data_IF_791175838488
#
_entry.id   IF_791175838488
#
_cell.length_a   1.000
_cell.length_b   1.000
_cell.length_c   1.000
_cell.angle_alpha   90.00
_cell.angle_beta   90.00
_cell.angle_gamma   90.00
#
_symmetry.space_group_name_H-M   'P 1'
#
loop_
_entity.id
_entity.type
_entity.pdbx_description
1 polymer ?
#
# COMPACT_ATOMS: atom_id res chain seq x y z
N UNK A 1 -26.48 31.93 1.51
CA UNK A 1 -24.85 31.64 2.01
C UNK A 1 -25.35 29.92 2.10
N UNK A 2 -23.67 30.02 1.06
CA UNK A 2 -23.22 28.35 0.99
C UNK A 2 -21.71 28.44 1.69
N UNK A 3 -22.02 27.72 2.77
CA UNK A 3 -21.64 27.13 3.53
C UNK A 3 -20.16 25.98 3.02
N UNK A 4 -18.97 26.81 2.08
CA UNK A 4 -17.91 25.64 1.85
C UNK A 4 -17.21 25.37 2.75
N UNK A 5 -17.18 23.98 3.67
CA UNK A 5 -16.33 23.78 4.96
C UNK A 5 -15.12 23.60 4.40
N UNK A 6 -13.96 24.48 4.17
CA UNK A 6 -12.71 23.80 3.98
C UNK A 6 -12.05 22.40 4.36
N UNK A 7 -11.80 21.86 3.59
CA UNK A 7 -10.95 20.55 3.73
C UNK A 7 -9.70 20.95 4.05
N UNK A 8 -9.38 20.85 5.27
CA UNK A 8 -8.22 20.78 6.05
C UNK A 8 -7.29 19.57 5.60
N UNK A 9 -6.88 20.13 4.15
CA UNK A 9 -6.05 19.19 3.39
C UNK A 9 -5.05 18.41 4.65
N UNK A 10 -4.97 17.17 5.09
CA UNK A 10 -4.12 16.91 6.26
C UNK A 10 -2.77 16.50 5.36
N UNK A 11 -1.99 16.65 5.40
CA UNK A 11 -0.42 16.86 4.35
C UNK A 11 -0.32 15.51 4.70
N UNK A 12 -0.38 14.33 4.58
CA UNK A 12 0.10 13.16 4.96
C UNK A 12 0.97 13.08 4.70
N UNK A 13 1.92 13.41 5.40
CA UNK A 13 3.65 13.47 5.32
C UNK A 13 3.64 11.79 4.07
N UNK A 14 4.71 11.79 3.33
CA UNK A 14 5.21 10.36 2.70
C UNK A 14 5.81 9.90 3.57
N UNK A 15 5.82 8.99 3.91
CA UNK A 15 7.29 7.97 5.05
C UNK A 15 7.57 7.33 4.04
N UNK A 16 9.01 6.96 4.02
CA UNK A 16 9.52 6.14 3.34
C UNK A 16 9.63 4.65 3.94
N UNK A 17 9.57 3.99 3.29
CA UNK A 17 9.62 2.33 3.33
C UNK A 17 11.24 2.12 4.16
N UNK A 18 11.24 1.60 5.75
CA UNK A 18 12.87 1.45 6.37
C UNK A 18 12.58 0.28 6.70
N UNK A 19 13.81 -0.50 6.70
CA UNK A 19 13.71 -1.61 7.79
C UNK A 19 13.31 -2.16 9.37
N UNK A 20 13.20 -0.75 10.06
CA UNK A 20 12.25 -0.62 11.08
C UNK A 20 10.44 -0.39 10.59
N UNK A 21 10.06 0.16 9.88
CA UNK A 21 8.51 -0.06 9.39
C UNK A 21 8.11 -0.68 9.83
N UNK A 22 6.78 -1.19 10.52
CA UNK A 22 6.19 -2.06 10.82
C UNK A 22 5.89 -2.87 9.77
N UNK A 23 5.30 -2.71 8.66
CA UNK A 23 5.37 -3.92 7.27
C UNK A 23 6.46 -4.08 7.10
N UNK A 24 8.03 -3.92 7.47
CA UNK A 24 9.19 -4.16 7.11
C UNK A 24 9.04 -5.39 8.25
N UNK A 25 8.72 -5.58 9.25
CA UNK A 25 8.56 -6.67 10.89
C UNK A 25 7.50 -7.59 10.22
N UNK A 26 6.22 -7.38 9.69
CA UNK A 26 5.12 -7.97 9.17
C UNK A 26 5.59 -8.83 8.42
N UNK A 27 6.55 -8.62 7.73
CA UNK A 27 6.89 -9.35 6.18
C UNK A 27 7.91 -10.36 6.87
N UNK A 28 9.15 -10.10 7.40
CA UNK A 28 9.96 -10.58 8.50
C UNK A 28 9.15 -11.84 8.94
N UNK A 29 7.95 -11.30 9.63
CA UNK A 29 7.25 -12.46 10.32
C UNK A 29 6.65 -13.37 9.55
N UNK A 30 6.22 -13.69 8.22
CA UNK A 30 5.91 -14.45 6.97
C UNK A 30 4.82 -13.70 7.01
N UNK A 31 4.53 -12.59 6.46
CA UNK A 31 3.65 -11.93 5.74
C UNK A 31 3.40 -11.85 4.37
N UNK A 32 2.52 -11.62 4.20
CA UNK A 32 2.73 -11.09 2.52
C UNK A 32 2.82 -9.55 2.28
N UNK A 33 3.86 -9.14 1.32
CA UNK A 33 3.84 -7.84 0.86
C UNK A 33 2.38 -6.52 1.58
N UNK A 34 1.58 -7.43 0.56
CA UNK A 34 0.25 -6.31 0.46
C UNK A 34 -0.45 -7.07 1.53
N UNK A 35 -0.85 -7.62 2.51
CA UNK A 35 -1.56 -7.54 3.21
C UNK A 35 -0.81 -7.61 4.47
N UNK A 36 0.14 -7.11 4.42
CA UNK A 36 1.01 -6.33 5.81
C UNK A 36 1.03 -4.77 5.39
N UNK A 37 0.71 -4.37 4.33
CA UNK A 37 0.25 -2.93 4.00
C UNK A 37 -1.23 -2.47 4.07
N UNK A 38 -1.75 -3.30 3.79
CA UNK A 38 -3.52 -3.61 4.07
C UNK A 38 -4.07 -3.27 5.33
N UNK A 39 -3.04 -4.39 6.43
CA UNK A 39 -3.38 -4.27 7.69
C UNK A 39 -2.83 -3.09 8.41
N UNK A 40 -1.75 -2.84 8.36
CA UNK A 40 -1.20 -1.61 8.64
C UNK A 40 -1.78 -0.31 8.60
N UNK A 41 -2.20 0.01 7.27
CA UNK A 41 -2.88 1.16 6.61
C UNK A 41 -4.43 1.25 7.09
N UNK A 42 -5.17 0.02 7.26
CA UNK A 42 -6.30 -0.26 7.50
C UNK A 42 -7.25 -0.25 6.51
N UNK A 43 -6.59 -0.22 5.28
CA UNK A 43 -7.68 -0.31 4.02
C UNK A 43 -7.59 -1.47 3.53
N UNK A 44 -9.34 -1.74 3.30
CA UNK A 44 -10.20 -2.59 3.03
C UNK A 44 -10.23 -2.54 1.15
N UNK A 45 -10.68 -3.27 0.26
CA UNK A 45 -10.47 -3.63 -1.01
C UNK A 45 -11.72 -2.87 -1.44
N UNK A 46 -12.76 -2.38 -0.75
CA UNK A 46 -13.31 -1.75 -1.71
C UNK A 46 -12.91 -0.48 -1.56
N UNK A 47 -11.85 0.05 -0.61
CA UNK A 47 -11.51 1.16 -0.31
C UNK A 47 -10.28 1.40 -1.69
N UNK A 48 -9.53 0.32 -1.64
CA UNK A 48 -8.36 -0.09 -2.74
C UNK A 48 -8.69 0.46 -4.10
N UNK A 49 -10.00 -0.75 -4.38
CA UNK A 49 -11.05 -0.64 -5.60
C UNK A 49 -11.42 0.96 -5.91
N UNK A 50 -12.16 1.80 -4.64
CA UNK A 50 -12.25 2.93 -5.14
C UNK A 50 -11.50 4.18 -5.66
N UNK A 51 -10.37 3.83 -5.12
CA UNK A 51 -9.28 4.73 -4.76
C UNK A 51 -8.32 4.51 -5.91
N UNK A 52 -8.14 4.06 -6.05
CA UNK A 52 -6.63 2.85 -7.42
C UNK A 52 -7.56 2.59 -9.12
N UNK A 53 -8.83 2.37 -8.36
CA UNK A 53 -9.38 1.72 -9.50
C UNK A 53 -8.90 0.41 -9.98
N UNK A 54 -8.36 -0.32 -8.94
CA UNK A 54 -8.18 -1.99 -9.62
C UNK A 54 -9.36 -2.59 -9.15
N UNK A 55 -9.02 -3.42 -9.87
CA UNK A 55 -10.34 -4.43 -9.84
C UNK A 55 -9.91 -5.25 -8.40
N UNK A 56 -11.15 -5.68 -7.79
CA UNK A 56 -11.06 -6.38 -6.62
C UNK A 56 -10.52 -7.62 -7.12
N UNK A 57 -10.28 -8.43 -7.76
CA UNK A 57 -9.63 -10.10 -8.18
C UNK A 57 -8.70 -9.45 -8.53
N UNK A 58 -8.24 -7.98 -9.13
CA UNK A 58 -6.71 -8.23 -9.48
C UNK A 58 -6.21 -8.01 -7.77
N UNK A 59 -6.80 -7.22 -7.31
CA UNK A 59 -6.57 -7.11 -5.69
C UNK A 59 -5.95 -8.30 -4.63
N UNK A 60 -6.98 -9.43 -5.14
CA UNK A 60 -6.76 -10.42 -4.98
C UNK A 60 -5.55 -11.18 -5.00
N UNK A 61 -5.34 -11.11 -6.26
CA UNK A 61 -4.13 -11.31 -7.25
C UNK A 61 -2.68 -11.11 -6.26
N UNK A 62 -2.96 -9.91 -6.14
CA UNK A 62 -1.24 -9.17 -5.35
C UNK A 62 -1.32 -10.11 -3.76
N UNK A 63 -2.93 -10.31 -3.01
CA UNK A 63 -2.80 -10.84 -2.09
C UNK A 63 -2.61 -12.34 -1.93
N UNK A 64 -2.36 -12.78 -3.34
CA UNK A 64 -1.93 -14.48 -3.36
C UNK A 64 -0.31 -14.35 -3.96
N UNK A 65 0.29 -12.73 -4.11
CA UNK A 65 1.65 -13.15 -4.29
C UNK A 65 2.27 -12.73 -6.00
N UNK A 66 0.71 -12.76 -6.44
CA UNK A 66 0.94 -12.00 -7.88
C UNK A 66 2.33 -10.66 -7.91
N UNK A 67 2.64 -10.26 -9.03
CA UNK A 67 3.67 -8.94 -9.31
C UNK A 67 2.79 -8.32 -9.66
N UNK A 68 2.87 -7.31 -8.80
CA UNK A 68 1.95 -5.48 -9.11
C UNK A 68 2.96 -5.31 -10.84
N UNK A 69 2.54 -4.51 -11.51
CA UNK A 69 2.67 -4.06 -12.57
C UNK A 69 3.10 -2.52 -11.78
N UNK A 70 4.15 -1.58 -12.92
CA UNK A 70 4.53 -0.56 -12.25
C UNK A 70 3.60 0.49 -12.00
N UNK A 71 2.37 0.42 -12.98
CA UNK A 71 1.55 1.39 -12.39
C UNK A 71 0.30 1.20 -11.05
N UNK A 72 0.78 -0.53 -10.99
CA UNK A 72 0.04 -0.79 -9.77
C UNK A 72 0.61 0.04 -8.32
N UNK A 73 1.85 -0.36 -8.29
CA UNK A 73 2.96 -0.17 -7.72
C UNK A 73 2.36 1.83 -7.10
N UNK A 74 2.89 2.01 -8.18
CA UNK A 74 2.25 3.82 -8.09
C UNK A 74 1.06 4.52 -7.70
N UNK A 75 -0.20 3.67 -7.98
CA UNK A 75 -1.08 3.87 -7.45
C UNK A 75 -1.61 3.30 -5.83
N UNK A 76 -0.95 2.29 -5.64
CA UNK A 76 -0.72 2.00 -4.37
C UNK A 76 -0.15 2.61 -3.63
N UNK A 77 1.35 3.22 -3.84
CA UNK A 77 2.06 3.64 -2.99
C UNK A 77 1.02 5.20 -2.75
N UNK A 78 1.16 5.84 -3.60
CA UNK A 78 -0.31 7.31 -3.44
C UNK A 78 -1.18 6.64 -2.17
N UNK A 79 -1.77 5.58 -2.12
CA UNK A 79 -2.81 5.29 -1.52
C UNK A 79 -2.27 5.10 0.27
N UNK A 80 -1.26 4.86 0.49
CA UNK A 80 -0.73 4.32 1.89
C UNK A 80 0.72 5.36 2.23
N UNK A 81 1.10 6.30 1.31
CA UNK A 81 1.56 8.03 1.45
C UNK A 81 3.42 7.01 1.72
N UNK A 82 3.46 6.20 0.76
CA UNK A 82 4.64 5.68 0.29
C UNK A 82 5.63 6.33 -0.74
N UNK A 83 6.84 6.10 -1.16
CA UNK A 83 7.67 6.14 -2.57
C UNK A 83 7.14 5.09 -3.09
N UNK A 84 6.79 5.10 -4.28
CA UNK A 84 7.10 3.82 -5.07
C UNK A 84 8.18 2.90 -5.31
N UNK A 85 9.31 3.59 -4.53
CA UNK A 85 10.36 2.79 -4.74
C UNK A 85 10.36 2.12 -3.06
N UNK A 86 10.13 2.38 -2.22
CA UNK A 86 9.89 2.13 -0.90
C UNK A 86 9.00 0.70 -0.79
N UNK A 87 7.73 0.98 -1.27
CA UNK A 87 6.79 0.16 -1.94
C UNK A 87 7.76 -1.72 -2.72
N UNK A 88 7.90 -1.08 -3.69
CA UNK A 88 9.30 -2.14 -4.35
C UNK A 88 10.23 -2.84 -3.61
N UNK A 89 10.83 -2.25 -2.46
CA UNK A 89 11.67 -2.70 -1.49
C UNK A 89 11.21 -3.69 -0.37
N UNK A 90 10.03 -3.39 -0.42
CA UNK A 90 8.72 -4.49 0.70
C UNK A 90 8.37 -5.48 -0.33
N UNK A 91 7.77 -5.71 -1.44
CA UNK A 91 7.49 -6.43 -2.47
C UNK A 91 8.72 -7.23 -2.58
N UNK A 92 10.47 -6.78 -2.66
CA UNK A 92 11.39 -7.63 -3.33
C UNK A 92 11.62 -8.32 -1.36
N UNK A 93 11.51 -7.52 -0.82
CA UNK A 93 11.99 -8.08 0.81
C UNK A 93 10.66 -9.21 0.95
N UNK A 94 9.51 -9.47 0.63
CA UNK A 94 8.69 -10.42 0.70
C UNK A 94 9.05 -12.17 -0.09
N UNK A 95 9.69 -11.46 -1.60
CA UNK A 95 10.20 -12.44 -2.30
C UNK A 95 11.83 -13.35 -1.81
N UNK A 96 12.61 -12.39 -0.98
CA UNK A 96 13.76 -12.89 -0.61
C UNK A 96 13.98 -13.03 0.67
N UNK A 97 12.50 -13.20 1.41
CA UNK A 97 12.62 -13.79 3.00
C UNK A 97 12.24 -15.40 2.85
N UNK A 98 12.65 -16.25 2.03
CA UNK A 98 12.61 -17.52 2.26
C UNK A 98 13.90 -18.49 3.25
#
# INVERSE_FOLDING_TARGET
MVYRKGERRIVKEVRPYTKDHPVAVSIRSGSRWFDAWVAQMTTSYPVLTKRTKIAGERLMQLSHGAEPSSAEVELLAQVWFVTPEGLRQSIDQAKGGG
#
